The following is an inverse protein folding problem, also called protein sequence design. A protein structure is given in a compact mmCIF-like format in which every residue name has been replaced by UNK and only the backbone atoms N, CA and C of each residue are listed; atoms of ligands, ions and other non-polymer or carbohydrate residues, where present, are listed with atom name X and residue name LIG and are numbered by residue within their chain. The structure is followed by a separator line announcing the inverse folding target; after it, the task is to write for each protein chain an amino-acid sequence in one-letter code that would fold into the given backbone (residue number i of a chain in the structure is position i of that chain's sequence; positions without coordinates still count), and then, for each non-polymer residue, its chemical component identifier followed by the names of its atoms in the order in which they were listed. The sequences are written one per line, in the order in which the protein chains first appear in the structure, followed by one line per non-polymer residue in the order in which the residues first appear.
data_IF_574087689678
#
_entry.id   IF_574087689678
#
_cell.length_a   1.000
_cell.length_b   1.000
_cell.length_c   1.000
_cell.angle_alpha   90.00
_cell.angle_beta   90.00
_cell.angle_gamma   90.00
#
_symmetry.space_group_name_H-M   'P 1'
#
loop_
_entity.id
_entity.type
_entity.pdbx_description
1 polymer ?
#
# COMPACT_ATOMS: atom_id res chain seq x y z
N UNK A 1 -6.97 -24.48 -9.13
CA UNK A 1 -6.46 -22.67 -9.78
C UNK A 1 -7.32 -21.80 -9.01
N UNK A 2 -8.35 -22.14 -8.53
CA UNK A 2 -9.24 -21.09 -7.51
C UNK A 2 -8.01 -20.71 -6.21
N UNK A 3 -6.95 -21.44 -5.96
CA UNK A 3 -6.10 -20.77 -5.05
C UNK A 3 -5.05 -19.82 -5.59
N UNK A 4 -4.58 -20.39 -7.07
CA UNK A 4 -3.32 -19.08 -7.40
C UNK A 4 -4.27 -17.99 -7.68
N UNK A 5 -5.95 -17.82 -8.09
CA UNK A 5 -6.68 -15.97 -8.14
C UNK A 5 -6.42 -15.89 -7.10
N UNK A 6 -6.52 -16.23 -5.79
CA UNK A 6 -7.28 -16.07 -3.97
C UNK A 6 -5.23 -15.60 -3.63
N UNK A 7 -4.59 -16.20 -3.89
CA UNK A 7 -3.02 -15.61 -3.57
C UNK A 7 -3.14 -14.52 -4.62
N UNK A 8 -3.20 -14.27 -5.94
CA UNK A 8 -3.27 -12.98 -6.69
C UNK A 8 -3.84 -11.75 -6.07
N UNK A 9 -5.40 -12.22 -5.82
CA UNK A 9 -6.19 -10.91 -5.57
C UNK A 9 -5.49 -10.94 -3.82
N UNK A 10 -5.35 -11.42 -2.99
CA UNK A 10 -4.52 -10.75 -1.95
C UNK A 10 -3.30 -10.12 -2.06
N UNK A 11 -2.56 -10.26 -2.98
CA UNK A 11 -1.19 -9.37 -3.40
C UNK A 11 -1.61 -8.16 -4.07
N UNK A 12 -2.59 -8.46 -4.98
CA UNK A 12 -3.20 -6.52 -5.81
C UNK A 12 -3.90 -6.18 -4.39
N UNK A 13 -4.45 -6.55 -3.65
CA UNK A 13 -4.89 -5.77 -2.09
C UNK A 13 -3.86 -4.83 -1.49
N UNK A 14 -3.15 -5.52 -1.00
CA UNK A 14 -1.81 -5.31 -0.67
C UNK A 14 -0.92 -4.35 -1.26
N UNK A 15 -0.59 -4.50 -2.79
CA UNK A 15 0.05 -3.60 -3.13
C UNK A 15 -0.30 -1.76 -3.09
N UNK A 16 -1.40 -1.57 -2.95
CA UNK A 16 -1.72 -0.13 -2.96
C UNK A 16 -0.75 0.24 -1.10
N UNK A 17 -1.34 -0.33 -0.53
CA UNK A 17 -0.74 0.14 0.81
C UNK A 17 0.98 -0.05 1.06
N UNK A 18 1.59 -1.16 0.40
CA UNK A 18 2.71 -1.20 -0.06
C UNK A 18 3.21 0.30 -0.49
N UNK A 19 2.60 0.30 -1.64
CA UNK A 19 3.33 1.54 -2.51
C UNK A 19 2.97 3.12 -2.08
N UNK A 20 1.83 3.20 -1.01
CA UNK A 20 2.02 4.59 0.24
C UNK A 20 2.70 4.53 0.84
N UNK A 21 3.22 3.43 1.50
CA UNK A 21 4.39 3.61 2.61
C UNK A 21 5.05 3.66 2.01
N UNK A 22 5.67 3.24 1.20
CA UNK A 22 7.31 3.28 0.30
C UNK A 22 7.05 4.56 -0.11
N UNK A 23 6.01 5.49 -0.69
CA UNK A 23 5.84 6.67 -0.98
C UNK A 23 6.13 7.91 0.13
N UNK A 24 5.28 7.37 1.00
CA UNK A 24 5.43 8.27 2.36
C UNK A 24 6.98 7.94 2.91
N UNK A 25 7.64 6.85 2.94
CA UNK A 25 8.90 7.53 3.26
C UNK A 25 10.13 7.62 2.61
N UNK A 26 10.38 7.50 1.11
CA UNK A 26 10.67 8.33 0.29
C UNK A 26 10.61 10.09 0.43
N UNK A 27 9.59 10.38 0.93
CA UNK A 27 9.44 11.54 0.93
C UNK A 27 9.70 12.14 2.12
N UNK A 28 9.49 11.67 3.25
CA UNK A 28 10.17 11.76 4.50
C UNK A 28 11.80 11.95 4.58
N UNK A 29 12.71 10.95 3.59
CA UNK A 29 13.79 10.86 3.47
C UNK A 29 14.01 12.23 2.23
N UNK A 30 13.25 12.60 1.70
CA UNK A 30 13.20 13.56 0.94
C UNK A 30 13.62 15.25 1.62
N UNK A 31 12.63 15.31 2.30
CA UNK A 31 12.32 16.56 3.76
C UNK A 31 13.63 16.31 4.42
N UNK A 32 14.70 15.35 4.76
CA UNK A 32 15.66 14.99 5.76
C UNK A 32 16.77 15.39 5.01
N UNK A 33 16.60 15.96 3.69
CA UNK A 33 17.70 15.71 2.89
C UNK A 33 17.43 17.38 1.79
N UNK A 34 16.77 18.02 2.30
CA UNK A 34 16.14 19.38 1.64
C UNK A 34 15.99 19.03 -0.12
N UNK A 35 15.47 18.13 -0.40
CA UNK A 35 14.92 17.96 -1.91
C UNK A 35 13.81 17.51 -1.90
N UNK A 36 12.74 18.06 -1.27
CA UNK A 36 11.36 18.23 -1.34
C UNK A 36 10.17 19.21 -1.75
N UNK A 37 10.76 20.57 -2.14
CA UNK A 37 10.11 21.83 -2.58
C UNK A 37 9.60 21.19 -3.64
N UNK A 38 9.92 20.60 -4.75
CA UNK A 38 9.39 20.50 -6.09
C UNK A 38 7.73 19.36 -6.04
N UNK A 39 8.34 18.31 -5.48
CA UNK A 39 7.29 17.19 -5.00
C UNK A 39 6.01 17.88 -4.07
N UNK A 40 6.51 18.65 -3.40
CA UNK A 40 5.35 19.56 -1.99
C UNK A 40 4.60 20.05 -2.82
N UNK A 41 5.14 21.07 -3.90
CA UNK A 41 4.28 22.14 -4.32
C UNK A 41 3.02 21.17 -5.50
N UNK A 42 4.05 20.28 -6.77
CA UNK A 42 3.08 19.32 -7.49
C UNK A 42 1.84 18.50 -6.77
N UNK A 43 2.12 18.31 -5.57
CA UNK A 43 1.40 17.35 -4.83
C UNK A 43 0.17 18.32 -3.86
N UNK A 44 0.43 19.56 -3.41
CA UNK A 44 -0.12 19.92 -2.87
C UNK A 44 -0.02 19.64 -0.79
N UNK A 45 1.33 19.65 -0.68
CA UNK A 45 1.28 18.93 0.41
C UNK A 45 1.43 19.95 1.72
N UNK A 46 1.56 19.93 3.10
CA UNK A 46 1.98 20.52 3.88
C UNK A 46 3.39 20.98 3.92
N UNK A 47 3.45 21.98 3.77
CA UNK A 47 5.34 22.65 3.95
C UNK A 47 5.79 22.19 4.83
N UNK A 48 5.15 22.81 6.17
CA UNK A 48 4.82 22.59 7.54
C UNK A 48 5.68 21.08 8.21
N UNK A 49 5.34 19.72 8.03
CA UNK A 49 6.02 18.97 7.46
C UNK A 49 7.00 18.65 7.38
N UNK A 50 7.81 19.20 5.75
CA UNK A 50 9.15 18.95 5.69
C UNK A 50 9.85 19.97 6.16
N UNK A 51 9.47 21.33 7.20
CA UNK A 51 9.92 21.76 7.93
C UNK A 51 10.46 20.97 9.60
N UNK A 52 9.29 20.53 9.94
CA UNK A 52 9.83 19.31 11.52
C UNK A 52 10.55 18.49 10.87
N UNK A 53 10.83 17.82 9.61
CA UNK A 53 11.30 16.33 9.29
C UNK A 53 12.86 17.37 9.44
N UNK A 54 12.88 18.59 8.55
CA UNK A 54 14.45 19.36 8.64
C UNK A 54 14.79 19.37 10.20
N UNK A 55 14.29 20.21 10.63
CA UNK A 55 14.54 20.80 12.28
C UNK A 55 14.93 19.05 13.11
N UNK A 56 14.73 17.91 12.63
CA UNK A 56 14.69 16.66 13.54
C UNK A 56 14.00 16.73 14.56
N UNK A 57 12.86 17.68 14.39
CA UNK A 57 11.41 17.56 15.08
C UNK A 57 10.73 16.16 14.84
N UNK A 58 9.91 15.68 16.23
CA UNK A 58 8.85 14.58 15.80
C UNK A 58 7.93 15.24 14.73
N UNK A 59 7.93 15.26 13.41
CA UNK A 59 6.58 14.86 12.82
C UNK A 59 5.61 14.57 13.17
N UNK A 60 4.37 14.93 13.00
CA UNK A 60 3.14 14.02 13.07
C UNK A 60 2.86 13.01 12.28
N UNK A 61 1.95 13.05 11.87
CA UNK A 61 1.32 11.74 11.00
C UNK A 61 1.94 12.01 9.91
N UNK A 62 2.61 11.53 8.53
CA UNK A 62 2.98 11.89 7.05
C UNK A 62 1.72 12.21 6.61
N UNK A 63 2.01 13.64 5.59
CA UNK A 63 0.69 13.81 4.83
C UNK A 63 0.07 12.86 3.60
N UNK A 64 0.82 12.05 3.15
CA UNK A 64 0.68 11.26 2.56
C UNK A 64 -0.32 9.90 3.11
N UNK A 65 0.44 9.49 3.93
CA UNK A 65 -0.58 8.21 4.92
C UNK A 65 -1.69 9.07 5.57
N UNK A 66 -1.85 10.06 5.66
CA UNK A 66 -2.95 10.62 6.79
C UNK A 66 -3.90 10.98 5.50
N UNK A 67 -3.95 11.10 4.09
CA UNK A 67 -4.76 10.77 2.72
C UNK A 67 -6.23 9.78 3.55
N UNK A 68 -7.43 9.86 3.04
CA UNK A 68 -8.53 8.89 2.96
C UNK A 68 -8.02 7.94 2.21
N UNK A 69 -7.00 7.93 0.82
CA UNK A 69 -6.94 6.55 0.42
C UNK A 69 -6.15 5.66 0.95
N UNK A 70 -5.23 6.38 1.53
CA UNK A 70 -4.59 5.06 2.02
C UNK A 70 -4.74 4.91 3.44
N UNK A 71 -5.62 5.49 4.19
CA UNK A 71 -6.69 4.79 5.00
C UNK A 71 -7.41 3.59 4.44
N UNK A 72 -8.20 4.53 3.38
CA UNK A 72 -9.30 2.92 2.92
C UNK A 72 -8.15 1.82 1.93
N UNK A 73 -7.12 2.21 1.77
CA UNK A 73 -6.20 0.94 1.11
C UNK A 73 -5.22 0.08 2.24
N UNK A 74 -5.40 0.53 3.42
CA UNK A 74 -5.07 -0.27 4.54
C UNK A 74 -6.30 -1.00 5.13
N UNK A 75 -7.62 -0.56 4.94
CA UNK A 75 -8.87 -1.47 5.19
C UNK A 75 -8.74 -2.65 4.14
N UNK A 76 -8.90 -2.23 2.67
CA UNK A 76 -8.89 -3.15 1.93
C UNK A 76 -7.80 -3.89 1.83
N UNK A 77 -6.82 -3.73 2.09
CA UNK A 77 -5.63 -4.58 2.12
C UNK A 77 -5.72 -5.51 3.49
N UNK A 78 -6.24 -5.35 4.57
CA UNK A 78 -6.65 -5.98 5.66
C UNK A 78 -8.19 -7.43 5.71
N UNK A 79 -8.65 -6.15 5.47
CA UNK A 79 -10.12 -6.53 5.81
C UNK A 79 -10.67 -7.02 4.49
N UNK A 80 -10.39 -7.19 3.45
CA UNK A 80 -10.80 -7.68 1.98
C UNK A 80 -10.08 -8.81 1.78
N UNK A 81 -8.86 -8.79 1.79
CA UNK A 81 -7.90 -9.90 1.63
C UNK A 81 -8.31 -10.89 2.85
N UNK A 82 -9.07 -10.65 4.11
CA UNK A 82 -9.53 -11.90 5.35
C UNK A 82 -11.31 -12.13 4.96
N UNK A 83 -12.08 -11.27 3.81
CA UNK A 83 -13.02 -11.84 3.28
C UNK A 83 -13.36 -12.98 2.87
N UNK A 84 -12.29 -13.92 2.31
CA UNK A 84 -12.10 -15.18 2.29
C UNK A 84 -12.74 -16.13 3.36
N UNK A 85 -11.97 -15.78 4.63
CA UNK A 85 -12.38 -16.29 5.93
C UNK A 85 -13.46 -16.01 6.34
N UNK A 86 -14.77 -15.68 6.28
CA UNK A 86 -15.94 -15.41 6.83
C UNK A 86 -16.80 -16.21 6.13
N UNK A 87 -16.84 -16.87 4.91
CA UNK A 87 -17.75 -17.56 4.48
C UNK A 87 -16.73 -19.06 3.39
N UNK A 88 -17.18 -20.05 4.35
CA UNK A 88 -17.05 -21.43 3.48
C UNK A 88 -15.19 -22.10 3.15
N UNK A 89 -14.84 -23.52 3.55
CA UNK A 89 -13.97 -24.54 3.56
C UNK A 89 -13.29 -24.98 4.44
N UNK A 90 -13.67 -25.68 5.02
CA UNK A 90 -12.30 -26.12 5.90
C UNK A 90 -10.76 -26.98 5.46
N UNK A 91 -9.99 -26.40 6.22
CA UNK A 91 -8.42 -27.01 5.74
C UNK A 91 -8.00 -25.98 6.58
N UNK A 92 -6.85 -26.55 7.26
CA UNK A 92 -5.38 -25.80 8.17
C UNK A 92 -5.54 -24.35 7.93
N UNK A 93 -6.50 -23.52 7.53
CA UNK A 93 -6.59 -22.09 6.95
C UNK A 93 -5.46 -21.35 7.85
N UNK A 94 -5.18 -21.69 9.03
CA UNK A 94 -4.44 -20.59 10.35
C UNK A 94 -2.60 -20.47 9.38
N UNK A 95 -2.38 -21.75 8.93
CA UNK A 95 -0.84 -21.40 8.40
C UNK A 95 -1.07 -20.70 7.13
N UNK A 96 -2.23 -20.99 6.20
CA UNK A 96 -2.30 -19.45 4.86
C UNK A 96 -2.38 -18.44 5.21
N UNK A 97 -3.18 -18.29 6.26
CA UNK A 97 -3.22 -16.60 7.05
C UNK A 97 -1.95 -16.51 7.47
N UNK A 98 -1.56 -17.20 8.20
CA UNK A 98 -0.05 -17.19 8.95
C UNK A 98 0.81 -16.63 7.83
N UNK A 99 0.84 -17.14 6.63
CA UNK A 99 1.75 -17.11 5.29
C UNK A 99 1.30 -15.65 4.87
N UNK A 100 0.05 -15.41 4.58
CA UNK A 100 -0.61 -14.39 4.15
C UNK A 100 -0.16 -13.34 4.84
N UNK A 101 -0.40 -12.75 5.76
CA UNK A 101 -0.29 -12.02 6.84
C UNK A 101 1.39 -11.62 6.87
N UNK A 102 2.52 -12.91 6.93
CA UNK A 102 4.12 -12.40 6.66
C UNK A 102 4.10 -11.91 5.27
N UNK A 103 3.33 -12.10 4.60
CA UNK A 103 3.52 -11.76 2.64
C UNK A 103 3.19 -10.06 3.07
N UNK A 104 1.99 -9.41 3.39
CA UNK A 104 1.65 -8.78 3.41
C UNK A 104 2.56 -7.30 4.28
N UNK A 105 2.66 -7.76 5.57
CA UNK A 105 3.26 -7.34 6.51
C UNK A 105 5.20 -6.68 6.03
N UNK A 106 5.64 -8.24 5.81
CA UNK A 106 7.39 -8.15 6.12
C UNK A 106 7.17 -7.93 4.12
N UNK A 107 6.62 -9.09 3.25
CA UNK A 107 6.92 -9.35 1.69
C UNK A 107 6.70 -8.53 0.80
N UNK A 108 5.19 -7.47 0.98
CA UNK A 108 4.99 -6.70 0.20
C UNK A 108 5.84 -5.39 0.38
N UNK A 109 5.98 -4.95 1.33
CA UNK A 109 6.49 -3.31 1.84
C UNK A 109 8.24 -3.92 1.15
N UNK A 110 8.87 -4.37 1.03
CA UNK A 110 10.11 -4.62 0.48
C UNK A 110 10.27 -4.91 -0.50
N UNK A 111 9.09 -5.86 -1.69
CA UNK A 111 8.89 -5.80 -2.52
C UNK A 111 8.59 -4.94 -3.54
N UNK A 112 7.92 -3.88 -2.78
CA UNK A 112 7.86 -2.44 -3.40
C UNK A 112 8.53 -1.69 -3.64
N UNK A 113 9.93 -1.89 -2.95
CA UNK A 113 11.12 -1.24 -3.02
C UNK A 113 12.13 -2.03 -3.55
N UNK A 114 11.76 -3.12 -4.12
CA UNK A 114 12.79 -3.70 -5.25
C UNK A 114 12.05 -4.06 -6.46
N UNK A 115 10.38 -3.97 -6.65
CA UNK A 115 9.85 -3.76 -7.84
C UNK A 115 10.11 -2.36 -8.96
N UNK A 116 10.04 -1.18 -8.24
CA UNK A 116 10.63 0.06 -8.46
C UNK A 116 11.87 1.04 -8.04
N UNK A 117 12.49 0.25 -8.27
CA UNK A 117 13.92 1.02 -7.76
C UNK A 117 14.37 2.35 -8.75
N UNK A 118 13.59 2.98 -9.60
CA UNK A 118 13.97 4.28 -9.93
C UNK A 118 13.05 5.27 -10.75
N UNK A 119 12.35 5.00 -10.01
CA UNK A 119 10.87 6.12 -9.90
C UNK A 119 11.25 7.13 -9.15
N UNK A 120 11.34 8.39 -9.80
CA UNK A 120 10.88 9.60 -9.12
C UNK A 120 9.93 9.41 -7.72
N UNK A 121 9.66 10.35 -6.89
CA UNK A 121 8.90 9.89 -6.03
C UNK A 121 7.44 10.04 -7.02
N UNK A 122 6.62 9.42 -6.54
CA UNK A 122 5.07 8.80 -7.38
C UNK A 122 4.58 9.90 -6.93
N UNK A 123 3.73 11.16 -7.87
CA UNK A 123 3.10 12.34 -7.43
C UNK A 123 1.77 11.52 -7.33
N UNK A 124 0.70 11.82 -6.60
CA UNK A 124 -0.38 11.42 -5.42
C UNK A 124 -1.12 11.22 -6.22
N UNK A 125 -1.58 11.59 -7.27
CA UNK A 125 -2.48 11.28 -8.93
C UNK A 125 -2.29 9.80 -9.38
N UNK A 126 -0.76 9.91 -9.54
CA UNK A 126 -0.39 8.75 -10.18
C UNK A 126 -0.48 7.33 -9.08
N UNK A 127 -0.02 8.12 -8.11
CA UNK A 127 -0.07 6.78 -6.77
C UNK A 127 -1.40 6.58 -6.87
N UNK A 128 -2.80 7.61 -6.81
CA UNK A 128 -4.18 7.02 -6.36
C UNK A 128 -4.69 5.87 -7.41
N UNK A 129 -4.59 6.56 -8.98
CA UNK A 129 -4.77 5.82 -9.87
C UNK A 129 -4.25 4.61 -9.92
N UNK A 130 -2.60 4.50 -9.66
CA UNK A 130 -2.33 2.63 -9.25
C UNK A 130 -3.33 2.47 -8.34
N UNK A 131 -3.19 2.68 -7.13
CA UNK A 131 -3.56 1.93 -6.11
C UNK A 131 -5.43 1.26 -6.72
N UNK A 132 -6.01 2.42 -6.81
CA UNK A 132 -7.48 2.06 -7.45
C UNK A 132 -7.63 0.65 -8.77
N UNK A 133 -6.65 0.95 -9.50
CA UNK A 133 -6.46 -0.17 -10.07
C UNK A 133 -6.01 -1.87 -9.65
N UNK A 134 -5.11 -2.06 -9.03
CA UNK A 134 -5.03 -3.10 -8.13
C UNK A 134 -6.05 -3.35 -7.41
N UNK A 135 -6.81 -2.19 -6.41
CA UNK A 135 -7.87 -2.59 -5.86
C UNK A 135 -8.81 -3.35 -6.85
N UNK A 136 -9.01 -2.79 -7.85
CA UNK A 136 -9.98 -3.46 -8.74
C UNK A 136 -9.87 -4.74 -9.28
N UNK A 137 -8.18 -4.83 -9.63
CA UNK A 137 -8.20 -5.91 -10.01
C UNK A 137 -8.27 -7.06 -9.28
N UNK A 138 -7.57 -7.05 -7.58
CA UNK A 138 -8.06 -7.88 -6.65
C UNK A 138 -9.37 -8.12 -6.20
N UNK A 139 -10.46 -7.02 -6.67
CA UNK A 139 -11.42 -7.74 -6.69
C UNK A 139 -12.04 -8.61 -7.64
N UNK A 140 -11.56 -8.49 -8.77
CA UNK A 140 -11.66 -9.26 -9.84
C UNK A 140 -11.09 -10.43 -9.62
N UNK A 141 -10.26 -10.30 -9.22
CA UNK A 141 -9.51 -11.58 -9.20
C UNK A 141 -10.23 -12.23 -8.01
N UNK A 142 -10.63 -11.93 -6.71
CA UNK A 142 -11.43 -12.44 -6.07
C UNK A 142 -12.47 -12.78 -6.13
N UNK A 143 -12.95 -12.36 -7.10
CA UNK A 143 -14.49 -12.61 -7.79
C UNK A 143 -14.74 -14.30 -8.18
N UNK A 144 -13.49 -14.14 -9.42
CA UNK A 144 -13.42 -15.07 -10.50
C UNK A 144 -13.53 -16.52 -9.58
N UNK A 145 -12.51 -16.49 -8.59
CA UNK A 145 -12.11 -17.34 -7.43
C UNK A 145 -12.78 -18.38 -6.81
N UNK A 146 -14.27 -17.73 -6.87
CA UNK A 146 -15.98 -18.13 -6.33
C UNK A 146 -16.52 -18.99 -8.02
N UNK A 147 -16.09 -18.40 -8.75
CA UNK A 147 -16.92 -19.16 -10.16
C UNK A 147 -16.52 -20.81 -10.60
N UNK A 148 -14.96 -20.49 -10.84
CA UNK A 148 -14.40 -21.62 -11.59
C UNK A 148 -13.59 -22.15 -10.00
#
# INVERSE_FOLDING_TARGET
METILLILSFLALHYPNGLFRDTARRYDNMCRYDKDFQYTVDNLLPLEYGSFIRTKMNAGMNPILSKPLGIISALVSIFLALLPLFQLLSWKWYWIVLLNLVFSFVISQFLAFFITPNMKIYQIGTLSAKAITYIILGLVFYGISFIF
#
